data_IF_774255768256
#
_entry.id   IF_774255768256
#
_cell.length_a   1.000
_cell.length_b   1.000
_cell.length_c   1.000
_cell.angle_alpha   90.00
_cell.angle_beta   90.00
_cell.angle_gamma   90.00
#
_symmetry.space_group_name_H-M   'P 1'
#
loop_
_entity.id
_entity.type
_entity.pdbx_description
1 polymer ?
#
# COMPACT_ATOMS: atom_id res chain seq x y z
N UNK A 1 -13.02 -8.56 0.44
CA UNK A 1 -12.03 -8.71 0.76
C UNK A 1 -10.54 -8.13 -0.04
N UNK A 2 -9.50 -7.82 0.37
CA UNK A 2 -8.66 -7.16 -0.12
C UNK A 2 -7.67 -8.22 -0.98
N UNK A 3 -7.35 -7.15 -2.00
CA UNK A 3 -6.25 -7.81 -2.81
C UNK A 3 -4.72 -7.07 -3.09
N UNK A 4 -3.68 -7.61 -3.46
CA UNK A 4 -2.88 -6.36 -3.25
C UNK A 4 -2.11 -7.42 -4.77
N UNK A 5 -0.97 -6.63 -5.46
CA UNK A 5 0.28 -6.57 -6.50
C UNK A 5 1.20 -5.72 -6.16
N UNK A 6 2.24 -6.04 -6.44
CA UNK A 6 3.44 -5.66 -6.55
C UNK A 6 4.20 -5.98 -7.52
N UNK A 7 4.90 -5.22 -8.31
CA UNK A 7 5.72 -5.60 -9.13
C UNK A 7 6.97 -4.63 -9.25
N UNK A 8 8.06 -5.53 -9.50
CA UNK A 8 9.30 -4.40 -9.52
C UNK A 8 9.69 -3.48 -8.84
N UNK A 9 9.47 -3.82 -7.73
CA UNK A 9 9.82 -2.61 -6.22
C UNK A 9 11.01 -3.90 -5.61
N UNK A 10 11.97 -2.77 -5.19
CA UNK A 10 13.02 -3.40 -4.83
C UNK A 10 13.43 -4.69 -4.89
N UNK A 11 13.43 -5.55 -3.90
CA UNK A 11 14.00 -6.92 -3.60
C UNK A 11 12.68 -7.76 -4.68
N UNK A 12 11.37 -7.32 -4.70
CA UNK A 12 10.27 -7.94 -5.52
C UNK A 12 10.14 -8.07 -6.93
N UNK A 13 10.09 -8.98 -7.70
CA UNK A 13 9.57 -9.00 -8.89
C UNK A 13 8.58 -9.21 -8.99
N UNK A 14 7.68 -9.93 -8.50
CA UNK A 14 6.25 -9.74 -8.87
C UNK A 14 5.55 -10.62 -7.87
N UNK A 15 4.47 -10.07 -7.13
CA UNK A 15 4.39 -11.19 -5.99
C UNK A 15 3.13 -11.84 -6.36
N UNK A 16 2.67 -11.73 -8.04
CA UNK A 16 1.31 -11.84 -8.38
C UNK A 16 0.06 -11.63 -7.81
N UNK A 17 -0.87 -11.75 -7.87
CA UNK A 17 -2.61 -11.00 -7.35
C UNK A 17 -2.53 -11.88 -5.75
N UNK A 18 -2.16 -11.22 -4.97
CA UNK A 18 -2.06 -11.54 -3.24
C UNK A 18 -3.98 -11.47 -2.68
N UNK A 19 -4.38 -12.57 -2.31
CA UNK A 19 -6.15 -12.22 -1.72
C UNK A 19 -5.62 -12.15 -0.47
N UNK A 20 -5.65 -11.00 0.53
CA UNK A 20 -5.39 -10.99 2.04
C UNK A 20 -7.03 -11.64 2.62
N UNK A 21 -6.75 -12.46 3.80
CA UNK A 21 -8.02 -13.24 4.71
C UNK A 21 -7.80 -12.60 5.57
N UNK A 22 -8.67 -12.77 6.89
CA UNK A 22 -8.43 -12.76 7.74
C UNK A 22 -6.64 -12.63 8.84
N UNK A 23 -6.43 -13.88 8.42
CA UNK A 23 -5.31 -14.23 8.63
C UNK A 23 -4.26 -14.45 7.58
N UNK A 24 -3.15 -14.12 6.98
CA UNK A 24 -2.73 -13.89 6.09
C UNK A 24 -0.63 -14.41 6.38
N UNK A 25 -0.34 -15.69 6.05
CA UNK A 25 1.14 -15.40 6.60
C UNK A 25 1.93 -15.61 5.20
N UNK A 26 2.96 -14.35 5.09
CA UNK A 26 3.97 -14.48 3.99
C UNK A 26 5.39 -14.86 4.92
N UNK A 27 5.69 -16.11 3.90
CA UNK A 27 7.19 -16.60 4.39
C UNK A 27 8.24 -16.65 3.15
N UNK A 28 9.53 -16.11 3.08
CA UNK A 28 10.45 -16.14 2.48
C UNK A 28 11.96 -16.23 3.00
N UNK A 29 12.74 -15.99 2.16
CA UNK A 29 14.66 -15.94 2.55
C UNK A 29 14.40 -14.54 2.96
N UNK A 30 15.45 -14.44 4.07
CA UNK A 30 15.84 -12.63 4.17
C UNK A 30 16.39 -11.82 3.29
N UNK A 31 15.82 -10.74 3.36
CA UNK A 31 15.65 -10.10 2.07
C UNK A 31 15.38 -9.90 0.65
N UNK A 32 14.31 -10.95 0.64
CA UNK A 32 13.47 -11.40 -0.35
C UNK A 32 12.26 -10.55 -0.56
N UNK A 33 12.01 -9.55 0.25
CA UNK A 33 11.13 -7.77 0.17
C UNK A 33 9.83 -8.56 0.95
N UNK A 34 9.84 -9.29 1.97
CA UNK A 34 9.05 -9.29 2.59
C UNK A 34 8.17 -7.71 3.72
N UNK A 35 9.36 -7.46 3.76
CA UNK A 35 9.42 -6.05 4.84
C UNK A 35 8.83 -4.94 3.52
N UNK A 36 9.30 -5.04 2.78
CA UNK A 36 8.90 -4.12 1.61
C UNK A 36 7.23 -4.51 1.29
N UNK A 37 7.16 -5.61 1.02
CA UNK A 37 5.39 -6.16 1.03
C UNK A 37 4.62 -5.20 2.28
N UNK A 38 5.13 -5.80 2.94
CA UNK A 38 4.28 -5.62 3.96
C UNK A 38 4.32 -3.67 4.50
N UNK A 39 5.22 -2.90 4.05
CA UNK A 39 5.53 -1.71 4.60
C UNK A 39 4.20 -0.93 3.17
N UNK A 40 4.30 -1.86 1.83
CA UNK A 40 3.29 -0.98 1.01
C UNK A 40 1.88 -1.54 1.41
N UNK A 41 1.62 -2.65 1.89
CA UNK A 41 0.23 -2.80 2.28
C UNK A 41 -0.08 -1.99 3.34
N UNK A 42 0.86 -1.97 4.25
CA UNK A 42 0.31 -1.36 5.54
C UNK A 42 -0.50 0.57 4.85
N UNK A 43 0.91 0.74 4.24
CA UNK A 43 0.72 2.16 3.18
C UNK A 43 -1.11 2.63 2.80
N UNK A 44 -1.04 1.29 2.16
CA UNK A 44 -2.67 1.22 1.29
C UNK A 44 -3.63 1.11 2.13
N UNK A 45 -3.64 0.47 3.37
CA UNK A 45 -4.61 0.21 4.07
C UNK A 45 -4.56 1.90 5.01
N UNK A 46 -3.77 2.32 5.41
CA UNK A 46 -3.39 3.72 5.83
C UNK A 46 -4.63 4.94 5.15
N UNK A 47 -4.12 4.79 3.50
CA UNK A 47 -4.74 5.78 2.86
C UNK A 47 -6.20 5.29 2.87
N UNK A 48 -6.84 4.15 2.78
CA UNK A 48 -8.50 3.76 2.96
C UNK A 48 -8.66 3.55 4.28
N UNK A 49 -7.87 3.77 5.22
CA UNK A 49 -8.96 4.56 6.33
C UNK A 49 -9.12 5.71 6.31
N UNK A 50 -7.91 6.66 5.93
CA UNK A 50 -8.01 7.76 5.76
C UNK A 50 -9.25 8.22 4.99
N UNK A 51 -9.72 7.46 4.13
CA UNK A 51 -10.83 8.20 2.74
C UNK A 51 -12.04 7.86 3.83
N UNK A 52 -11.81 6.68 4.70
CA UNK A 52 -13.41 6.48 5.19
C UNK A 52 -13.54 7.28 6.74
N UNK A 53 -13.02 7.56 7.04
CA UNK A 53 -12.54 8.26 8.73
C UNK A 53 -12.11 9.87 8.17
N UNK A 54 -12.19 10.64 7.86
CA UNK A 54 -11.91 11.73 7.29
C UNK A 54 -12.43 12.55 6.38
N UNK A 55 -13.53 13.57 6.79
CA UNK A 55 -14.00 14.71 5.53
C UNK A 55 -13.11 15.23 5.01
N UNK A 56 -13.41 15.12 3.67
CA UNK A 56 -12.02 15.60 3.01
C UNK A 56 -11.49 15.23 1.21
N UNK A 57 -10.59 15.71 0.93
CA UNK A 57 -10.15 15.39 -0.23
C UNK A 57 -8.69 14.35 -0.06
N UNK A 58 -8.64 13.73 0.38
CA UNK A 58 -7.79 12.59 1.19
C UNK A 58 -7.54 11.68 -0.85
N UNK A 59 -8.23 11.39 -1.21
CA UNK A 59 -8.09 11.15 -2.19
C UNK A 59 -7.53 12.27 -3.59
N UNK A 60 -7.45 13.09 -3.57
CA UNK A 60 -6.76 14.17 -3.81
C UNK A 60 -5.29 14.34 -3.62
N UNK A 61 -5.29 14.64 -2.07
CA UNK A 61 -3.88 14.61 -1.36
C UNK A 61 -2.86 13.63 -2.07
N UNK A 62 -3.36 12.58 -2.14
CA UNK A 62 -2.79 11.17 -2.44
C UNK A 62 -2.82 11.23 -4.19
N UNK A 63 -3.14 11.46 -4.76
CA UNK A 63 -3.16 11.37 -6.50
C UNK A 63 -2.23 12.82 -6.48
N UNK A 64 -1.96 13.54 -6.08
CA UNK A 64 -1.07 14.94 -6.67
C UNK A 64 0.20 14.78 -6.28
N UNK A 65 1.05 15.50 -6.99
CA UNK A 65 2.35 15.66 -6.44
C UNK A 65 3.18 14.57 -6.25
N UNK A 66 2.58 13.32 -7.13
CA UNK A 66 3.49 12.20 -6.27
C UNK A 66 3.43 11.65 -5.14
N UNK A 67 2.54 12.42 -4.13
CA UNK A 67 2.42 12.01 -2.62
C UNK A 67 2.31 10.84 -2.24
N UNK A 68 1.79 9.68 -3.03
CA UNK A 68 2.34 8.37 -2.67
C UNK A 68 3.49 7.84 -2.22
N UNK A 69 4.26 8.24 -3.37
CA UNK A 69 5.32 7.53 -3.33
C UNK A 69 6.33 8.71 -2.24
N UNK A 70 6.26 10.06 -2.44
CA UNK A 70 6.93 10.63 -1.12
C UNK A 70 6.31 9.96 0.28
N UNK A 71 5.02 9.59 0.59
CA UNK A 71 5.15 9.15 1.62
C UNK A 71 5.77 7.81 1.56
N UNK A 72 5.79 6.81 0.94
CA UNK A 72 6.08 5.48 1.40
C UNK A 72 7.78 5.87 1.62
N UNK A 73 8.26 5.96 1.01
CA UNK A 73 9.80 6.99 0.70
C UNK A 73 9.81 7.04 2.17
N UNK A 74 9.25 8.42 3.01
CA UNK A 74 9.02 9.35 4.56
C UNK A 74 9.33 8.18 5.68
N UNK A 75 8.06 7.77 5.27
CA UNK A 75 6.98 7.04 6.81
C UNK A 75 7.58 5.35 6.82
N UNK A 76 7.81 4.96 5.46
CA UNK A 76 8.07 3.33 5.56
C UNK A 76 9.36 3.15 4.72
N UNK A 77 10.42 4.53 5.12
CA UNK A 77 11.86 4.34 4.66
C UNK A 77 11.56 3.64 3.66
N UNK A 78 10.72 2.99 2.85
CA UNK A 78 11.59 2.26 1.17
C UNK A 78 12.36 3.47 0.59
N UNK A 79 13.69 2.72 -0.32
CA UNK A 79 15.02 3.24 -0.57
C UNK A 79 14.13 3.81 -1.80
N UNK A 80 14.60 4.79 -2.47
CA UNK A 80 14.36 5.68 -3.80
C UNK A 80 14.80 4.57 -4.98
N UNK A 81 15.73 3.76 -4.67
CA UNK A 81 16.54 3.31 -5.58
C UNK A 81 15.51 2.03 -5.86
N UNK A 82 14.47 1.70 -4.78
CA UNK A 82 13.84 0.57 -5.33
C UNK A 82 12.71 0.99 -6.48
N UNK A 83 12.39 2.55 -6.56
CA UNK A 83 11.27 2.68 -7.38
C UNK A 83 12.14 2.53 -8.64
N UNK A 84 11.42 1.78 -10.17
CA UNK A 84 11.78 1.72 -11.41
C UNK A 84 10.55 2.84 -12.60
N UNK A 85 11.35 2.35 -13.39
CA UNK A 85 9.87 2.67 -14.43
C UNK A 85 8.67 1.56 -14.70
N UNK A 86 9.59 0.41 -14.62
CA UNK A 86 8.40 -0.97 -14.32
C UNK A 86 7.66 -1.45 -13.40
N UNK A 87 8.46 -0.20 -12.17
CA UNK A 87 7.05 -0.64 -10.55
C UNK A 87 5.89 -0.09 -11.21
N UNK A 88 5.18 -1.54 -10.24
CA UNK A 88 3.41 -1.55 -10.42
C UNK A 88 2.80 -1.84 -8.95
N UNK A 89 2.30 -1.02 -8.62
CA UNK A 89 1.64 -1.10 -6.95
C UNK A 89 0.26 -1.22 -7.39
N UNK A 90 -1.01 -2.43 -7.51
CA UNK A 90 -1.85 -2.57 -7.19
C UNK A 90 -2.80 -3.02 -5.77
N UNK A 91 -3.55 -2.13 -5.68
CA UNK A 91 -4.24 -2.46 -4.25
C UNK A 91 -5.52 -2.37 -4.74
N UNK A 92 -6.54 -3.21 -3.91
CA UNK A 92 -7.92 -3.24 -3.85
C UNK A 92 -8.84 -3.47 -3.22
N UNK A 93 -9.10 -2.69 -2.46
CA UNK A 93 -9.55 -2.95 -0.73
C UNK A 93 -10.88 -2.61 -0.85
N UNK A 94 -11.52 -2.37 0.62
CA UNK A 94 -12.58 -2.53 0.79
C UNK A 94 -13.45 -1.63 0.37
N UNK A 95 -12.88 -0.41 0.60
CA UNK A 95 -13.30 1.12 -0.01
C UNK A 95 -12.94 1.75 -1.12
N UNK A 96 -11.43 1.66 -1.61
CA UNK A 96 -10.67 2.10 -2.48
C UNK A 96 -9.83 1.01 -3.24
N UNK A 97 -9.67 1.53 -4.50
CA UNK A 97 -8.83 1.07 -5.40
C UNK A 97 -7.46 1.72 -5.62
N UNK A 98 -6.37 1.20 -5.34
CA UNK A 98 -4.78 1.97 -5.14
C UNK A 98 -4.37 1.66 -7.02
N UNK A 99 -3.88 2.68 -7.81
CA UNK A 99 -2.77 1.69 -8.80
C UNK A 99 -1.88 2.81 -9.14
N UNK A 100 -0.89 2.58 -8.88
CA UNK A 100 0.57 3.27 -9.30
C UNK A 100 1.26 2.44 -10.54
N UNK A 101 1.73 3.42 -11.47
CA UNK A 101 2.72 2.20 -12.69
C UNK A 101 3.26 3.46 -12.86
N UNK A 102 4.97 3.10 -13.04
CA UNK A 102 6.25 3.72 -12.49
C UNK A 102 6.51 4.53 -11.57
N UNK A 103 8.00 5.07 -11.58
CA UNK A 103 8.33 5.69 -10.25
C UNK A 103 8.26 7.91 -10.55
N UNK A 104 7.46 7.74 -12.00
CA UNK A 104 6.91 9.27 -11.97
C UNK A 104 5.58 9.59 -11.91
N UNK A 105 5.16 8.61 -11.95
CA UNK A 105 3.74 9.22 -12.15
C UNK A 105 3.06 8.71 -10.62
N UNK A 106 1.88 9.63 -10.83
CA UNK A 106 0.88 9.69 -9.47
C UNK A 106 -0.17 8.65 -9.35
N UNK A 107 -0.56 8.44 -8.31
CA UNK A 107 -1.28 7.02 -7.77
C UNK A 107 -2.50 7.41 -8.17
N UNK A 108 -3.27 6.68 -9.10
CA UNK A 108 -4.60 6.70 -9.29
C UNK A 108 -5.47 5.91 -7.45
N UNK A 109 -6.15 7.15 -7.67
CA UNK A 109 -7.47 6.11 -6.06
C UNK A 109 -8.57 6.26 -6.52
N UNK A 110 -9.29 5.30 -6.60
CA UNK A 110 -10.75 5.47 -6.80
C UNK A 110 -11.66 4.72 -5.79
N UNK A 111 -12.53 5.85 -5.45
CA UNK A 111 -13.18 5.30 -4.02
C UNK A 111 -14.55 3.88 -4.78
N UNK A 112 -14.32 3.00 -3.89
CA UNK A 112 -15.79 2.30 -4.31
C UNK A 112 -16.93 3.02 -4.09
N UNK A 113 -18.18 2.57 -4.60
CA UNK A 113 -19.16 3.38 -4.64
C UNK A 113 -20.17 2.61 -3.52
N UNK A 114 -21.00 3.13 -2.78
CA UNK A 114 -21.75 2.31 -1.56
C UNK A 114 -21.03 1.69 -0.34
N UNK A 115 -19.68 2.27 -0.13
CA UNK A 115 -19.06 1.60 0.85
C UNK A 115 -18.76 2.55 2.49
N UNK A 116 -20.48 3.66 2.19
CA UNK A 116 -20.54 4.25 3.54
C UNK A 116 -20.32 3.31 4.92
N UNK A 117 -20.19 2.93 5.43
CA UNK A 117 -19.34 1.57 6.46
C UNK A 117 -18.73 2.82 7.68
N UNK A 118 -20.12 3.36 8.50
CA UNK A 118 -19.37 3.55 9.54
C UNK A 118 -18.77 2.81 10.78
N UNK A 119 -18.80 1.68 10.45
CA UNK A 119 -18.31 0.56 11.45
C UNK A 119 -16.85 0.19 10.59
N UNK A 120 -16.50 0.82 9.59
CA UNK A 120 -14.88 0.50 9.22
C UNK A 120 -13.91 1.36 10.38
N UNK A 121 -13.46 0.42 10.91
CA UNK A 121 -12.65 1.33 12.09
C UNK A 121 -12.03 0.18 12.16
N UNK A 122 -11.05 -0.11 11.57
CA UNK A 122 -9.85 -1.35 11.89
C UNK A 122 -8.70 0.06 11.93
N UNK A 123 -7.89 -0.77 13.25
CA UNK A 123 -6.51 -0.80 13.10
C UNK A 123 -5.11 -0.96 12.86
N UNK A 124 -4.70 -0.30 12.17
CA UNK A 124 -3.14 -0.44 11.66
C UNK A 124 -1.96 -0.52 12.51
N UNK A 125 -1.59 -1.64 12.73
CA UNK A 125 -0.29 -1.44 12.83
C UNK A 125 0.94 -2.12 12.40
N UNK A 126 2.01 -1.54 11.84
CA UNK A 126 3.31 -2.51 11.46
C UNK A 126 4.15 -2.32 12.73
N UNK A 127 4.55 -3.92 12.69
CA UNK A 127 5.56 -4.53 13.82
C UNK A 127 6.84 -5.21 13.22
N UNK A 128 7.70 -4.11 13.08
CA UNK A 128 9.16 -4.96 12.20
C UNK A 128 9.90 -6.41 12.87
N UNK A 129 10.23 -7.42 12.25
CA UNK A 129 10.79 -8.38 12.97
C UNK A 129 11.94 -7.90 14.55
N UNK A 130 12.61 -7.16 13.49
CA UNK A 130 13.60 -6.55 14.18
C UNK A 130 13.72 -5.87 15.27
N UNK A 131 12.61 -5.72 16.13
CA UNK A 131 12.42 -5.09 17.22
C UNK A 131 13.20 -5.44 17.86
N UNK A 132 14.65 -4.26 18.46
CA UNK A 132 15.16 -5.04 19.99
C UNK A 132 14.24 -4.04 20.74
N UNK A 133 13.92 -4.98 21.85
CA UNK A 133 13.31 -4.37 22.64
C UNK A 133 14.50 -4.59 23.96
#
# INVERSE_FOLDING_TARGET
MASIRIQNLGPIRDTGLIHLSDVTLIIGRQSSGKSTFMKVLCHCRWIEKQVMTRLGNIVQTYTHNNRFVTDLKQFHRIDEMYFQDSTSIFYDGDVISISLEGKMHNAKIIRKENTWDSRYNSKISYIPAERNL
#
